data_IF_586843732752
#
_entry.id   IF_586843732752
#
_cell.length_a   1.000
_cell.length_b   1.000
_cell.length_c   1.000
_cell.angle_alpha   90.00
_cell.angle_beta   90.00
_cell.angle_gamma   90.00
#
_symmetry.space_group_name_H-M   'P 1'
#
loop_
_entity.id
_entity.type
_entity.pdbx_description
1 polymer ?
#
# COMPACT_ATOMS: atom_id res chain seq x y z
N UNK A 1 -24.87 -3.98 21.51
CA UNK A 1 -23.75 -3.76 20.61
C UNK A 1 -24.29 -2.71 19.67
N UNK A 2 -23.78 -1.28 19.13
CA UNK A 2 -24.07 -0.67 18.10
C UNK A 2 -23.49 -1.29 16.80
N UNK A 3 -24.18 -0.89 15.76
CA UNK A 3 -23.70 -1.28 14.39
C UNK A 3 -22.75 -1.07 13.83
N UNK A 4 -21.62 -1.75 12.97
CA UNK A 4 -20.22 -0.87 12.84
C UNK A 4 -20.37 0.39 12.10
N UNK A 5 -21.42 0.78 11.11
CA UNK A 5 -21.68 1.78 10.46
C UNK A 5 -22.14 2.92 11.96
N UNK A 6 -22.85 2.64 12.47
CA UNK A 6 -22.97 3.61 13.57
C UNK A 6 -21.42 4.30 14.48
N UNK A 7 -20.96 3.01 14.91
CA UNK A 7 -19.93 3.18 15.47
C UNK A 7 -18.85 4.26 14.40
N UNK A 8 -18.87 3.80 13.15
CA UNK A 8 -17.83 4.30 12.24
C UNK A 8 -18.19 5.93 11.94
N UNK A 9 -19.65 5.92 12.27
CA UNK A 9 -19.86 7.36 11.78
C UNK A 9 -19.81 8.17 13.16
N UNK A 10 -19.90 7.69 14.30
CA UNK A 10 -19.99 8.82 15.67
C UNK A 10 -18.60 9.22 15.52
N UNK A 11 -17.59 8.42 15.71
CA UNK A 11 -16.11 8.43 15.53
C UNK A 11 -15.73 9.78 14.53
N UNK A 12 -16.62 9.55 13.25
CA UNK A 12 -16.55 10.44 12.33
C UNK A 12 -16.62 11.86 12.93
N UNK A 13 -17.22 11.67 13.35
CA UNK A 13 -18.40 13.11 13.84
C UNK A 13 -17.39 13.98 14.85
N UNK A 14 -16.94 12.76 15.86
CA UNK A 14 -15.95 13.39 16.99
C UNK A 14 -14.74 13.75 16.54
N UNK A 15 -14.34 13.32 15.84
CA UNK A 15 -13.09 13.31 15.08
C UNK A 15 -13.23 14.70 14.07
N UNK A 16 -14.18 15.20 13.46
CA UNK A 16 -14.50 16.35 12.76
C UNK A 16 -14.33 17.45 13.86
N UNK A 17 -14.94 17.12 14.94
CA UNK A 17 -15.05 18.13 15.93
C UNK A 17 -14.26 18.38 16.55
N UNK A 18 -12.89 17.85 16.84
CA UNK A 18 -11.50 17.74 17.34
C UNK A 18 -10.93 18.31 16.24
N UNK A 19 -11.06 18.40 15.02
CA UNK A 19 -10.01 19.18 14.39
C UNK A 19 -10.55 20.40 14.07
N UNK A 20 -11.72 20.46 13.79
CA UNK A 20 -12.56 21.80 13.60
C UNK A 20 -11.51 23.63 13.70
N UNK A 21 -10.70 23.47 15.05
CA UNK A 21 -9.81 24.36 15.47
C UNK A 21 -8.70 24.36 14.66
N UNK A 22 -8.27 23.58 13.87
CA UNK A 22 -6.95 23.22 12.92
C UNK A 22 -6.68 24.26 11.91
N UNK A 23 -7.70 24.97 11.54
CA UNK A 23 -7.61 26.00 10.13
C UNK A 23 -7.33 25.19 9.14
N UNK A 24 -7.95 23.52 9.03
CA UNK A 24 -8.05 22.67 7.93
C UNK A 24 -9.52 22.71 7.35
N UNK A 25 -9.53 22.74 5.62
CA UNK A 25 -10.74 22.46 5.24
C UNK A 25 -11.49 20.98 5.77
N UNK A 26 -13.02 21.29 5.61
CA UNK A 26 -13.62 20.22 5.61
C UNK A 26 -13.36 18.81 4.99
N UNK A 27 -13.04 18.99 3.91
CA UNK A 27 -12.74 18.00 2.93
C UNK A 27 -11.14 17.39 3.76
N UNK A 28 -9.78 18.36 4.37
CA UNK A 28 -9.24 18.08 4.91
C UNK A 28 -9.15 17.09 6.02
N UNK A 29 -10.13 17.31 6.75
CA UNK A 29 -10.38 17.03 7.76
C UNK A 29 -11.26 15.18 7.80
N UNK A 30 -11.97 15.31 6.78
CA UNK A 30 -12.69 14.14 5.98
C UNK A 30 -11.87 12.94 5.97
N UNK A 31 -10.17 13.85 5.24
CA UNK A 31 -9.17 12.64 5.21
C UNK A 31 -8.70 11.96 6.00
N UNK A 32 -8.47 12.56 7.58
CA UNK A 32 -8.05 12.24 8.88
C UNK A 32 -8.56 10.80 9.27
N UNK A 33 -10.13 10.81 8.69
CA UNK A 33 -10.64 9.64 9.45
C UNK A 33 -9.88 8.32 9.19
N UNK A 34 -9.12 8.36 8.35
CA UNK A 34 -8.02 6.79 8.06
C UNK A 34 -7.37 6.61 9.25
N UNK A 35 -6.78 7.63 9.47
CA UNK A 35 -5.64 7.74 10.82
C UNK A 35 -6.29 7.23 11.73
N UNK A 36 -7.51 8.22 11.92
CA UNK A 36 -8.32 7.66 13.38
C UNK A 36 -9.03 5.98 13.33
N UNK A 37 -9.07 5.17 11.81
CA UNK A 37 -9.35 3.89 11.87
C UNK A 37 -7.78 3.31 12.58
N UNK A 38 -7.02 3.89 11.89
CA UNK A 38 -5.17 3.25 12.19
C UNK A 38 -5.02 3.18 13.64
N UNK A 39 -4.97 4.37 14.17
CA UNK A 39 -4.97 4.40 15.94
C UNK A 39 -5.93 3.48 16.56
N UNK A 40 -7.32 3.13 16.53
CA UNK A 40 -8.04 2.21 16.54
C UNK A 40 -7.62 0.78 16.61
N UNK A 41 -6.92 0.33 15.31
CA UNK A 41 -6.65 -0.91 15.32
C UNK A 41 -5.31 -0.84 15.98
N UNK A 42 -3.93 0.20 15.86
CA UNK A 42 -3.29 -0.03 16.91
C UNK A 42 -3.16 -0.80 18.38
N UNK A 43 -4.20 0.01 18.95
CA UNK A 43 -4.78 0.01 19.74
C UNK A 43 -5.08 -1.57 20.16
N UNK A 44 -6.41 -1.94 19.22
CA UNK A 44 -6.43 -3.13 19.57
C UNK A 44 -5.48 -4.29 19.20
N UNK A 45 -4.78 -4.25 18.37
CA UNK A 45 -3.45 -5.34 18.33
C UNK A 45 -2.54 -4.97 18.78
N UNK A 46 -2.18 -4.03 20.16
CA UNK A 46 -1.17 -4.24 20.77
C UNK A 46 -0.01 -3.58 20.29
N UNK A 47 -0.32 -2.32 19.41
CA UNK A 47 1.04 -2.55 18.85
C UNK A 47 1.19 -0.79 19.25
N UNK A 48 2.22 -0.76 19.21
CA UNK A 48 3.42 0.61 19.65
C UNK A 48 3.28 1.46 18.73
N UNK A 49 2.45 2.85 19.40
CA UNK A 49 2.20 4.06 18.43
C UNK A 49 3.58 4.83 17.58
N UNK A 50 4.36 4.75 18.79
CA UNK A 50 5.39 6.05 18.39
C UNK A 50 5.92 5.79 16.81
N UNK A 51 6.54 5.07 16.57
CA UNK A 51 6.90 4.79 15.55
C UNK A 51 6.19 4.52 13.85
N UNK A 52 5.02 4.76 14.00
CA UNK A 52 3.95 5.09 13.31
C UNK A 52 3.69 6.60 13.46
N UNK A 53 3.47 7.05 15.02
CA UNK A 53 3.38 8.66 14.56
C UNK A 53 4.83 9.75 13.62
N UNK A 54 5.70 8.84 14.01
CA UNK A 54 7.44 9.34 13.29
C UNK A 54 7.29 9.08 11.75
N UNK A 55 6.56 7.78 11.73
CA UNK A 55 6.23 7.67 9.57
C UNK A 55 5.01 9.02 9.50
N UNK A 56 4.15 9.21 9.85
CA UNK A 56 3.32 9.92 9.72
C UNK A 56 3.30 11.38 9.33
N UNK A 57 4.78 12.04 10.08
CA UNK A 57 5.17 13.21 10.56
C UNK A 57 6.39 13.55 9.02
N UNK A 58 6.50 12.13 8.46
CA UNK A 58 7.88 12.16 7.64
C UNK A 58 7.03 12.45 6.22
N UNK A 59 5.92 11.26 6.12
CA UNK A 59 5.16 11.49 5.24
C UNK A 59 4.20 12.82 4.85
N UNK A 60 4.22 13.21 5.29
CA UNK A 60 3.97 15.07 4.95
C UNK A 60 4.27 16.11 5.59
N UNK A 61 6.07 15.59 5.23
CA UNK A 61 6.91 16.68 5.54
C UNK A 61 6.26 18.36 4.36
N UNK A 62 5.71 18.36 3.45
CA UNK A 62 5.65 19.15 2.67
C UNK A 62 4.15 20.20 3.12
N UNK A 63 3.55 19.27 3.93
CA UNK A 63 1.92 20.08 4.87
C UNK A 63 2.17 19.59 6.09
N UNK A 64 2.45 20.08 6.85
CA UNK A 64 3.47 19.92 8.17
C UNK A 64 1.75 19.91 9.27
N UNK A 65 0.90 21.04 8.96
CA UNK A 65 -0.54 21.00 9.59
C UNK A 65 -1.27 19.57 9.03
N UNK A 66 -1.12 19.31 8.13
CA UNK A 66 -2.05 18.26 8.12
C UNK A 66 -1.47 17.39 8.40
N UNK A 67 0.24 16.90 8.63
CA UNK A 67 0.77 15.98 9.14
C UNK A 67 0.46 15.71 10.59
N UNK A 68 0.36 17.22 11.51
CA UNK A 68 -0.36 17.00 12.62
C UNK A 68 -1.37 16.36 12.91
N UNK A 69 -2.65 17.11 12.11
CA UNK A 69 -3.89 16.92 12.10
C UNK A 69 -3.98 15.29 11.94
N UNK A 70 -3.13 14.70 11.24
CA UNK A 70 -3.24 13.29 10.89
C UNK A 70 -2.76 12.29 12.40
N UNK A 71 -1.81 13.08 12.87
CA UNK A 71 -0.86 12.67 14.03
C UNK A 71 -2.19 12.33 14.90
N UNK A 72 -2.82 13.78 15.50
CA UNK A 72 -3.94 13.88 16.23
C UNK A 72 -5.23 13.15 16.00
N UNK A 73 -5.58 12.50 14.75
CA UNK A 73 -6.25 12.03 14.62
C UNK A 73 -6.18 10.29 14.95
N UNK A 74 -4.93 9.98 14.43
CA UNK A 74 -4.61 8.72 14.92
C UNK A 74 -4.18 8.56 16.48
N UNK A 75 -3.84 9.23 17.41
CA UNK A 75 -3.87 9.35 18.70
C UNK A 75 -5.35 9.51 19.30
N UNK A 76 -6.12 9.87 19.23
CA UNK A 76 -7.69 9.82 19.26
C UNK A 76 -8.04 8.83 19.09
N UNK A 77 -8.09 8.26 17.83
CA UNK A 77 -8.25 6.62 17.81
C UNK A 77 -7.50 5.50 18.79
N UNK A 78 -6.46 5.64 19.34
CA UNK A 78 -5.77 4.59 19.63
C UNK A 78 -6.63 5.24 21.46
N UNK A 79 -6.21 6.46 21.70
CA UNK A 79 -7.28 6.76 23.14
C UNK A 79 -8.61 5.99 23.27
N UNK A 80 -9.15 5.82 21.95
CA UNK A 80 -10.55 5.87 21.91
C UNK A 80 -11.25 4.35 22.37
N UNK A 81 -9.72 3.55 21.53
CA UNK A 81 -9.67 2.17 22.43
C UNK A 81 -9.82 1.85 23.74
N UNK A 82 -8.59 2.48 24.66
CA UNK A 82 -8.33 2.43 25.76
C UNK A 82 -9.64 3.15 26.69
N UNK A 83 -10.48 4.09 26.43
CA UNK A 83 -11.80 4.58 27.12
C UNK A 83 -12.94 3.78 27.17
N UNK A 84 -12.92 3.21 25.79
CA UNK A 84 -14.31 3.03 25.73
C UNK A 84 -14.56 1.34 25.75
N UNK A 85 -13.20 0.75 26.33
CA UNK A 85 -13.70 -0.83 26.33
C UNK A 85 -14.47 -1.65 25.45
N UNK A 86 -14.53 -0.88 23.91
CA UNK A 86 -15.00 -1.34 23.14
C UNK A 86 -15.07 -3.03 22.54
N UNK A 87 -13.88 -3.34 22.79
CA UNK A 87 -13.73 -4.90 22.36
C UNK A 87 -13.63 -5.38 23.92
N UNK A 88 -14.32 -6.33 23.81
CA UNK A 88 -14.16 -7.92 24.99
C UNK A 88 -12.12 -8.20 24.92
N UNK A 89 -12.30 -8.04 23.91
CA UNK A 89 -10.46 -8.23 23.88
C UNK A 89 -9.79 -7.92 22.89
N UNK A 90 -8.30 -7.69 22.64
CA UNK A 90 -7.23 -7.01 22.33
C UNK A 90 -6.70 -8.36 21.76
N UNK A 91 -6.13 -8.37 20.41
CA UNK A 91 -5.42 -9.04 19.57
C UNK A 91 -4.32 -9.26 19.82
N UNK A 92 -2.83 -9.91 20.13
CA UNK A 92 -1.44 -10.04 19.97
C UNK A 92 -0.63 -10.38 18.72
N UNK A 93 0.37 -9.43 17.85
CA UNK A 93 0.58 -10.11 16.27
C UNK A 93 1.93 -10.32 16.88
N UNK A 94 2.46 -11.57 17.48
CA UNK A 94 3.98 -11.79 17.71
C UNK A 94 5.04 -11.48 16.79
N UNK A 95 6.34 -10.81 16.94
CA UNK A 95 7.26 -11.13 15.64
C UNK A 95 7.42 -12.38 14.72
N UNK A 96 7.31 -12.32 13.69
CA UNK A 96 7.67 -13.80 12.92
C UNK A 96 9.37 -14.00 13.62
N UNK A 97 8.71 -15.69 13.02
CA UNK A 97 10.30 -16.40 13.63
C UNK A 97 11.22 -16.67 12.44
N UNK A 98 11.85 -15.29 11.98
CA UNK A 98 12.87 -14.92 10.78
C UNK A 98 14.03 -15.41 11.57
N UNK A 99 14.95 -15.44 10.22
CA UNK A 99 16.49 -15.98 10.90
C UNK A 99 17.00 -14.26 10.53
N UNK A 100 18.26 -14.22 11.07
CA UNK A 100 19.10 -13.13 11.24
C UNK A 100 19.53 -12.68 9.76
N UNK A 101 19.10 -11.63 9.38
CA UNK A 101 18.97 -10.88 7.57
C UNK A 101 18.75 -9.90 7.46
N UNK A 102 19.24 -9.53 6.13
CA UNK A 102 18.14 -8.27 5.97
C UNK A 102 16.90 -8.43 4.85
N UNK A 103 15.76 -7.86 5.11
CA UNK A 103 14.44 -8.42 4.90
C UNK A 103 14.13 -7.00 4.11
N UNK A 104 13.05 -7.10 3.00
CA UNK A 104 12.55 -6.09 2.21
C UNK A 104 11.40 -6.67 2.35
N UNK A 105 10.52 -5.82 2.36
CA UNK A 105 9.01 -6.08 2.19
C UNK A 105 8.73 -6.08 0.65
N UNK A 106 8.35 -6.37 0.10
CA UNK A 106 8.22 -6.80 -1.40
C UNK A 106 6.63 -7.57 -1.64
N UNK A 107 6.01 -6.58 -2.82
CA UNK A 107 4.51 -7.61 -3.19
C UNK A 107 4.90 -8.61 -4.24
N UNK A 108 4.01 -9.63 -4.59
CA UNK A 108 4.37 -10.47 -5.62
C UNK A 108 4.05 -10.20 -7.09
N UNK A 109 3.87 -9.11 -7.36
CA UNK A 109 3.92 -8.71 -8.54
C UNK A 109 5.36 -8.06 -9.27
N UNK A 110 5.59 -7.31 -7.70
CA UNK A 110 7.34 -6.75 -8.02
C UNK A 110 8.48 -7.96 -8.01
N UNK A 111 7.58 -8.96 -7.06
CA UNK A 111 8.96 -10.53 -7.19
C UNK A 111 8.61 -10.82 -8.23
N UNK A 112 7.50 -11.33 -9.21
CA UNK A 112 7.33 -11.61 -10.70
C UNK A 112 7.96 -10.57 -11.25
N UNK A 113 8.39 -9.39 -11.61
CA UNK A 113 8.98 -8.31 -12.33
C UNK A 113 10.42 -8.83 -12.17
N UNK A 114 11.31 -8.79 -11.01
CA UNK A 114 12.20 -8.97 -10.48
C UNK A 114 13.24 -10.94 -11.01
N UNK A 115 12.31 -11.62 -11.11
CA UNK A 115 12.50 -13.45 -11.44
C UNK A 115 12.05 -13.04 -12.94
N UNK A 116 11.40 -12.19 -13.66
CA UNK A 116 12.06 -12.04 -15.21
C UNK A 116 13.00 -11.53 -15.58
N UNK A 117 13.02 -10.42 -14.75
CA UNK A 117 14.53 -9.62 -15.38
C UNK A 117 15.75 -10.61 -15.02
N UNK A 118 15.89 -11.67 -14.06
CA UNK A 118 16.55 -12.31 -13.62
C UNK A 118 16.73 -13.20 -14.26
N UNK A 119 15.57 -14.12 -15.32
CA UNK A 119 15.22 -15.03 -16.37
C UNK A 119 16.03 -14.55 -17.28
N UNK A 120 15.75 -13.36 -18.33
CA UNK A 120 16.24 -13.05 -19.64
C UNK A 120 18.02 -12.71 -19.06
N UNK A 121 18.47 -12.08 -17.85
CA UNK A 121 19.92 -12.49 -17.78
C UNK A 121 20.48 -13.57 -17.81
N UNK A 122 20.07 -14.77 -17.02
CA UNK A 122 19.98 -15.83 -16.97
C UNK A 122 20.47 -16.29 -18.60
N UNK A 123 19.41 -16.51 -19.19
CA UNK A 123 19.06 -17.17 -20.48
C UNK A 123 19.74 -15.74 -21.69
N UNK A 124 20.43 -14.66 -21.48
CA UNK A 124 21.29 -13.86 -22.17
C UNK A 124 19.90 -13.66 -23.31
N UNK A 125 19.02 -13.51 -23.08
CA UNK A 125 17.88 -12.99 -24.24
C UNK A 125 17.40 -11.33 -23.35
N UNK A 126 16.77 -10.48 -24.66
CA UNK A 126 16.26 -9.61 -24.03
C UNK A 126 14.42 -10.04 -23.68
N UNK A 127 13.84 -9.58 -22.77
CA UNK A 127 12.43 -9.81 -22.59
C UNK A 127 11.52 -8.97 -23.20
N UNK A 128 10.79 -9.15 -23.59
CA UNK A 128 9.13 -8.38 -23.80
C UNK A 128 8.08 -8.58 -23.06
N UNK A 129 7.62 -7.87 -22.00
CA UNK A 129 6.85 -8.48 -21.44
C UNK A 129 5.19 -7.46 -21.96
N UNK A 130 3.79 -8.39 -23.08
CA UNK A 130 3.04 -7.55 -23.14
C UNK A 130 2.07 -8.07 -22.22
N UNK A 131 1.17 -7.03 -22.07
CA UNK A 131 0.13 -7.06 -20.79
C UNK A 131 -1.20 -5.66 -21.63
N UNK A 132 -2.08 -6.02 -20.24
CA UNK A 132 -3.34 -5.30 -21.34
C UNK A 132 -3.83 -4.88 -19.62
N UNK A 133 -4.32 -3.73 -19.66
CA UNK A 133 -4.91 -2.57 -18.41
C UNK A 133 -5.98 -4.20 -17.97
N UNK A 134 -5.44 -4.21 -16.52
CA UNK A 134 -6.29 -5.45 -15.61
C UNK A 134 -5.84 -5.30 -13.97
N UNK A 135 -6.70 -4.93 -13.23
CA UNK A 135 -6.54 -4.68 -11.55
C UNK A 135 -6.15 -6.22 -11.45
N UNK A 136 -5.21 -6.36 -10.62
CA UNK A 136 -3.67 -5.84 -9.86
C UNK A 136 -2.87 -5.98 -10.56
N UNK A 137 -2.57 -6.79 -12.00
CA UNK A 137 -1.97 -7.53 -12.69
C UNK A 137 -1.26 -6.28 -13.05
N UNK A 138 -1.52 -4.86 -13.45
CA UNK A 138 -0.79 -4.05 -14.41
C UNK A 138 0.41 -3.73 -13.71
N UNK A 139 0.60 -4.03 -12.58
CA UNK A 139 1.77 -3.79 -11.53
C UNK A 139 2.76 -4.02 -11.73
N UNK A 140 2.93 -5.46 -12.49
CA UNK A 140 4.25 -6.11 -13.24
C UNK A 140 4.75 -5.20 -14.07
N UNK A 141 3.89 -4.84 -15.15
CA UNK A 141 4.09 -4.11 -16.24
C UNK A 141 4.99 -2.57 -15.82
N UNK A 142 4.65 -2.11 -14.81
CA UNK A 142 4.92 -0.81 -14.33
C UNK A 142 6.41 -0.94 -13.69
N UNK A 143 6.39 -2.00 -12.59
CA UNK A 143 7.43 -2.43 -12.38
C UNK A 143 8.79 -2.90 -13.96
N UNK A 144 8.55 -3.30 -14.61
CA UNK A 144 9.42 -4.20 -15.48
C UNK A 144 9.67 -3.06 -16.60
N UNK A 145 8.86 -2.12 -16.74
CA UNK A 145 9.15 -0.58 -17.24
C UNK A 145 10.35 -0.10 -16.52
N UNK A 146 10.78 0.07 -16.02
CA UNK A 146 12.08 0.43 -14.73
C UNK A 146 13.54 -0.14 -15.16
N UNK A 147 13.30 -1.58 -15.69
CA UNK A 147 14.14 -1.74 -16.01
C UNK A 147 14.71 -2.18 -17.43
N UNK A 148 14.31 -1.35 -18.56
CA UNK A 148 14.89 -1.11 -20.08
C UNK A 148 16.02 -1.45 -19.88
N UNK A 149 17.47 -1.13 -18.63
CA UNK A 149 19.04 -1.04 -19.45
C UNK A 149 19.58 -2.81 -18.99
N UNK A 150 17.98 -3.66 -18.33
CA UNK A 150 18.39 -5.03 -18.38
C UNK A 150 17.71 -5.17 -19.37
N UNK A 151 17.66 -4.99 -20.82
CA UNK A 151 16.86 -5.78 -21.84
C UNK A 151 15.74 -6.26 -21.99
N UNK A 152 15.09 -5.44 -20.75
CA UNK A 152 13.47 -5.47 -20.90
C UNK A 152 12.67 -4.39 -21.49
N UNK A 153 11.64 -4.66 -22.55
CA UNK A 153 10.75 -4.27 -23.13
C UNK A 153 9.58 -4.45 -22.60
N UNK A 154 8.78 -2.80 -22.30
CA UNK A 154 6.98 -3.17 -22.06
C UNK A 154 6.27 -3.12 -22.93
N UNK A 155 5.43 -3.21 -23.54
CA UNK A 155 3.87 -3.05 -24.67
C UNK A 155 2.81 -3.28 -23.71
N UNK A 156 1.83 -2.45 -23.79
CA UNK A 156 0.47 -2.03 -23.28
C UNK A 156 -0.39 -2.70 -24.13
N UNK A 157 -0.68 -3.66 -24.75
CA UNK A 157 -2.02 -3.93 -25.42
C UNK A 157 -3.08 -3.27 -25.00
N UNK A 158 -4.33 -3.46 -26.31
CA UNK A 158 -5.72 -3.35 -25.89
C UNK A 158 -6.38 -4.42 -24.46
N UNK A 159 -6.01 -5.48 -24.85
CA UNK A 159 -6.64 -6.91 -24.75
C UNK A 159 -5.90 -7.79 -24.41
N UNK A 160 -6.42 -9.11 -24.33
CA UNK A 160 -5.55 -10.19 -23.80
C UNK A 160 -5.64 -10.87 -25.17
N UNK A 161 -5.85 -10.82 -26.24
CA UNK A 161 -5.62 -11.54 -27.04
C UNK A 161 -4.29 -10.89 -28.18
N UNK A 162 -4.32 -9.39 -28.48
CA UNK A 162 -3.01 -8.46 -28.43
C UNK A 162 -1.95 -9.09 -27.82
N UNK A 163 -2.25 -9.12 -26.42
CA UNK A 163 -1.00 -9.65 -25.28
C UNK A 163 -0.18 -10.69 -25.73
N UNK A 164 -1.37 -11.58 -26.14
CA UNK A 164 -0.28 -13.09 -26.47
C UNK A 164 -0.39 -12.86 -27.39
N UNK A 165 -0.53 -12.28 -28.65
CA UNK A 165 0.14 -12.15 -30.03
C UNK A 165 0.96 -11.51 -30.18
N UNK A 166 1.56 -10.20 -29.53
CA UNK A 166 3.06 -9.54 -29.09
C UNK A 166 3.58 -10.76 -28.56
N UNK A 167 3.27 -11.48 -27.77
CA UNK A 167 4.73 -12.40 -26.45
C UNK A 167 4.50 -13.43 -27.71
N UNK A 168 4.07 -14.04 -27.94
CA UNK A 168 4.29 -15.13 -29.61
C UNK A 168 5.18 -14.63 -30.33
N UNK A 169 4.96 -13.65 -30.89
CA UNK A 169 5.64 -12.38 -31.93
C UNK A 169 7.15 -12.35 -31.53
N UNK A 170 7.01 -11.70 -29.81
CA UNK A 170 8.12 -11.52 -29.58
C UNK A 170 9.35 -12.37 -29.40
N UNK A 171 9.26 -13.87 -29.13
CA UNK A 171 9.51 -15.42 -28.94
C UNK A 171 9.84 -15.66 -30.52
N UNK A 172 9.21 -16.04 -31.33
CA UNK A 172 9.80 -15.70 -32.91
C UNK A 172 10.75 -14.58 -33.23
N UNK A 173 10.69 -13.45 -32.62
CA UNK A 173 11.63 -12.57 -33.15
C UNK A 173 13.06 -12.53 -31.83
N UNK A 174 13.42 -13.27 -31.36
CA UNK A 174 14.54 -14.14 -30.35
C UNK A 174 14.65 -13.79 -29.42
N UNK A 175 13.28 -12.90 -28.90
CA UNK A 175 13.29 -12.24 -27.36
C UNK A 175 12.00 -13.29 -26.48
N UNK A 176 12.34 -13.33 -25.17
CA UNK A 176 11.31 -14.07 -24.39
C UNK A 176 10.40 -13.13 -24.37
N UNK A 177 9.27 -14.08 -24.93
CA UNK A 177 8.03 -12.92 -25.21
C UNK A 177 7.17 -13.63 -23.77
N UNK A 178 6.14 -12.37 -23.04
CA UNK A 178 5.84 -13.43 -21.70
C UNK A 178 4.36 -11.88 -21.74
N UNK A 179 3.25 -12.33 -21.27
CA UNK A 179 2.31 -12.02 -20.93
C UNK A 179 1.46 -12.32 -19.97
#
# INVERSE_FOLDING_TARGET
TLPPSDLANAIALRDKAALQGAGLSIKEVSRTQNFFALGLLFWLYGREPAREIESIRSKFTKNPEFGAANVKAFETGYHLGETLELFDSTYSVPPAKLGAGHYRNITGNEATALGLVAAGRLAKLPILYASYPITPASDVLHNLAGYTRYGVSTFQAEDEIAAVGAAIGASFGGSIGVT
#
